data_IF_424301775314
#
_entry.id   IF_424301775314
#
_cell.length_a   1.000
_cell.length_b   1.000
_cell.length_c   1.000
_cell.angle_alpha   90.00
_cell.angle_beta   90.00
_cell.angle_gamma   90.00
#
_symmetry.space_group_name_H-M   'P 1'
#
loop_
_entity.id
_entity.type
_entity.pdbx_description
1 polymer ?
#
# COMPACT_ATOMS: atom_id res chain seq x y z
N UNK A 1 -1.39 -37.99 8.30
CA UNK A 1 -0.55 -37.36 7.78
C UNK A 1 -1.06 -36.01 7.83
N UNK A 2 -0.24 -35.06 8.36
CA UNK A 2 -0.62 -33.34 8.91
C UNK A 2 -0.44 -33.30 7.34
N UNK A 3 -2.04 -32.22 6.78
CA UNK A 3 -2.15 -31.64 5.76
C UNK A 3 -1.46 -30.98 5.40
N UNK A 4 -0.68 -30.47 4.44
CA UNK A 4 0.61 -29.37 4.25
C UNK A 4 -0.88 -28.31 3.77
N UNK A 5 -0.35 -26.96 5.06
CA UNK A 5 -1.14 -25.75 5.04
C UNK A 5 -0.90 -25.09 3.20
N UNK A 6 -2.32 -24.27 3.12
CA UNK A 6 -2.59 -24.04 1.56
C UNK A 6 -1.45 -23.31 1.34
N UNK A 7 -0.77 -22.40 0.22
CA UNK A 7 -0.19 -21.99 -0.01
C UNK A 7 -1.05 -20.42 -0.18
N UNK A 8 -0.29 -19.56 0.77
CA UNK A 8 -1.10 -18.06 0.76
C UNK A 8 0.07 -16.89 0.07
N UNK A 9 -0.32 -15.97 -0.72
CA UNK A 9 0.63 -15.49 -1.41
C UNK A 9 0.56 -13.64 -0.88
N UNK A 10 1.61 -13.19 0.00
CA UNK A 10 1.10 -11.65 -0.32
C UNK A 10 2.19 -10.63 -1.08
N UNK A 11 1.78 -10.11 -1.53
CA UNK A 11 2.65 -9.45 -2.99
C UNK A 11 2.28 -7.79 -2.61
N UNK A 12 3.48 -7.15 -2.80
CA UNK A 12 4.00 -5.64 -2.14
C UNK A 12 3.72 -5.64 -0.45
N UNK A 13 4.23 -6.90 0.27
CA UNK A 13 4.14 -6.70 1.40
C UNK A 13 5.05 -5.79 2.57
N UNK A 14 5.80 -5.24 1.77
CA UNK A 14 6.49 -4.22 2.28
C UNK A 14 6.98 -4.56 3.75
N UNK A 15 6.88 -4.30 5.10
CA UNK A 15 6.91 -4.26 6.46
C UNK A 15 6.08 -5.55 7.04
N UNK A 16 4.93 -5.30 6.29
CA UNK A 16 3.91 -6.29 6.99
C UNK A 16 3.57 -7.60 6.15
N UNK A 17 3.86 -8.84 7.00
CA UNK A 17 4.05 -10.06 6.05
C UNK A 17 3.90 -10.95 7.33
N UNK A 18 3.55 -12.43 7.27
CA UNK A 18 3.21 -13.39 8.45
C UNK A 18 4.38 -14.63 7.98
N UNK A 19 4.99 -15.05 8.52
CA UNK A 19 6.86 -16.39 8.42
C UNK A 19 5.79 -17.24 8.40
N UNK A 20 6.13 -18.04 7.86
CA UNK A 20 5.20 -19.81 8.20
C UNK A 20 4.12 -20.00 7.70
N UNK A 21 3.57 -21.29 7.75
CA UNK A 21 1.94 -21.49 7.30
C UNK A 21 1.84 -21.37 5.66
N UNK A 22 2.38 -21.75 5.26
CA UNK A 22 2.51 -21.37 3.69
C UNK A 22 2.33 -20.06 3.04
N UNK A 23 2.79 -19.33 3.74
CA UNK A 23 2.79 -17.79 3.23
C UNK A 23 4.24 -17.42 2.35
N UNK A 24 3.78 -16.70 0.83
CA UNK A 24 5.07 -16.37 0.37
C UNK A 24 4.72 -14.69 0.26
N UNK A 25 5.71 -14.48 0.89
CA UNK A 25 6.16 -12.98 1.02
C UNK A 25 6.88 -12.10 -0.18
N UNK A 26 5.74 -11.52 -1.43
CA UNK A 26 6.91 -11.11 -2.03
C UNK A 26 6.70 -9.62 -2.05
N UNK A 27 8.00 -8.96 -2.98
CA UNK A 27 8.09 -7.14 -2.57
C UNK A 27 9.23 -7.11 -3.37
N UNK A 28 9.22 -5.73 -4.13
CA UNK A 28 10.25 -5.07 -4.79
C UNK A 28 11.81 -4.86 -4.28
N UNK A 29 11.27 -4.24 -3.09
CA UNK A 29 12.64 -3.67 -2.29
C UNK A 29 12.32 -3.92 -1.20
N UNK A 30 12.26 -5.38 -1.16
CA UNK A 30 13.07 -5.94 0.41
C UNK A 30 14.66 -6.06 0.62
N UNK A 31 15.00 -5.87 1.79
CA UNK A 31 16.33 -6.51 2.61
C UNK A 31 15.88 -7.62 3.48
N UNK A 32 14.69 -8.21 3.55
CA UNK A 32 14.13 -9.51 4.81
C UNK A 32 14.56 -10.81 3.74
N UNK A 33 15.04 -11.34 4.18
CA UNK A 33 15.45 -12.58 3.76
C UNK A 33 14.26 -13.59 3.56
N UNK A 34 13.09 -13.40 4.62
CA UNK A 34 11.79 -14.06 4.57
C UNK A 34 10.90 -13.47 2.89
N UNK A 35 11.35 -12.59 2.60
CA UNK A 35 10.66 -12.05 1.79
C UNK A 35 11.77 -11.77 0.16
N UNK A 36 10.66 -12.66 -0.60
CA UNK A 36 11.37 -12.98 -2.21
C UNK A 36 11.23 -11.38 -2.26
N UNK A 37 12.43 -10.80 -3.60
CA UNK A 37 12.43 -10.29 -4.18
C UNK A 37 11.98 -9.94 -5.93
N UNK A 38 10.99 -9.34 -6.19
CA UNK A 38 10.47 -9.75 -7.79
C UNK A 38 10.05 -8.52 -7.90
N UNK A 39 9.63 -7.79 -9.62
CA UNK A 39 9.09 -7.16 -9.87
C UNK A 39 7.71 -8.00 -9.97
N UNK A 40 6.85 -7.30 -9.51
CA UNK A 40 5.21 -7.23 -9.44
C UNK A 40 4.68 -7.07 -10.81
N UNK A 41 5.27 -6.34 -11.44
CA UNK A 41 4.85 -6.15 -12.75
C UNK A 41 5.08 -7.35 -14.14
N UNK A 42 6.34 -8.28 -13.84
CA UNK A 42 6.62 -8.88 -14.35
C UNK A 42 6.09 -10.74 -14.10
N UNK A 43 5.78 -11.91 -14.66
CA UNK A 43 6.02 -12.95 -14.59
C UNK A 43 6.55 -13.28 -13.49
N UNK A 44 5.82 -13.44 -12.06
CA UNK A 44 6.74 -13.91 -11.05
C UNK A 44 6.87 -15.48 -11.02
N UNK A 45 8.32 -16.18 -9.94
CA UNK A 45 8.62 -17.35 -10.52
C UNK A 45 7.48 -18.37 -9.15
N UNK A 46 6.62 -18.12 -9.64
CA UNK A 46 5.55 -18.57 -8.90
C UNK A 46 4.49 -19.55 -9.91
N UNK A 47 3.78 -21.14 -9.22
CA UNK A 47 3.34 -22.19 -9.94
C UNK A 47 2.18 -21.22 -10.79
N UNK A 48 1.72 -21.78 -11.44
CA UNK A 48 0.34 -21.54 -11.58
C UNK A 48 -0.89 -22.30 -10.74
N UNK A 49 -1.71 -21.85 -10.35
CA UNK A 49 -2.99 -22.82 -9.80
C UNK A 49 -2.37 -23.25 -8.32
N UNK A 50 -1.18 -22.09 -8.20
CA UNK A 50 -0.79 -23.03 -6.46
C UNK A 50 -1.09 -22.77 -5.44
N UNK A 51 -2.04 -21.14 -5.73
CA UNK A 51 -2.40 -20.38 -4.46
C UNK A 51 -3.83 -20.83 -3.97
N UNK A 52 -4.19 -20.87 -2.65
CA UNK A 52 -5.67 -20.49 -2.40
C UNK A 52 -5.82 -19.71 -1.53
N UNK A 53 -4.84 -18.32 -1.09
CA UNK A 53 -5.42 -17.07 -1.54
C UNK A 53 -3.72 -16.23 -1.73
N UNK A 54 -4.59 -15.10 -2.51
CA UNK A 54 -3.20 -14.14 -3.14
C UNK A 54 -3.84 -13.03 -2.28
N UNK A 55 -2.97 -12.03 -1.63
CA UNK A 55 -3.50 -10.89 -0.81
C UNK A 55 -2.33 -9.69 -1.26
N UNK A 56 -3.16 -8.59 -1.72
CA UNK A 56 -2.43 -7.41 -2.10
C UNK A 56 -2.86 -6.50 -0.76
N UNK A 57 -2.19 -5.77 -0.43
CA UNK A 57 -2.57 -4.49 0.30
C UNK A 57 -1.69 -2.92 -0.50
N UNK A 58 -2.22 -1.60 -0.65
CA UNK A 58 -1.64 -0.28 -0.88
C UNK A 58 -0.61 -1.13 -1.86
N UNK A 59 -1.04 -1.70 -3.02
CA UNK A 59 -0.12 -1.69 -4.10
C UNK A 59 -0.54 -1.25 -5.85
N UNK A 60 -2.16 -1.62 -5.94
CA UNK A 60 -2.50 -1.54 -6.87
C UNK A 60 -3.11 0.01 -7.40
N UNK A 61 -2.90 0.89 -6.51
CA UNK A 61 -3.08 2.47 -6.40
C UNK A 61 -1.59 3.14 -7.19
N UNK A 62 -0.54 2.23 -6.82
CA UNK A 62 0.85 2.60 -7.41
C UNK A 62 1.41 2.23 -8.54
N UNK A 63 0.78 1.74 -9.34
CA UNK A 63 0.62 0.88 -10.97
C UNK A 63 -0.10 1.89 -11.57
N UNK A 64 0.16 2.09 -12.99
CA UNK A 64 -0.70 3.23 -14.04
C UNK A 64 -1.59 1.99 -14.37
N UNK A 65 -2.75 2.58 -14.50
CA UNK A 65 -4.13 1.61 -14.14
C UNK A 65 -3.95 0.78 -15.90
N UNK A 66 -3.37 1.28 -16.76
CA UNK A 66 -3.11 0.30 -17.83
C UNK A 66 -2.30 -1.04 -17.67
N UNK A 67 -1.53 -0.65 -16.23
CA UNK A 67 -1.04 -2.12 -15.65
C UNK A 67 -2.00 -3.52 -15.15
N UNK A 68 -2.83 -2.21 -14.64
CA UNK A 68 -3.71 -3.58 -13.81
C UNK A 68 -3.89 -4.53 -14.20
N UNK A 69 -4.91 -4.49 -15.46
CA UNK A 69 -5.16 -6.01 -15.74
C UNK A 69 -3.89 -6.99 -15.92
N UNK A 70 -2.70 -6.50 -16.36
CA UNK A 70 -1.67 -7.27 -16.63
C UNK A 70 -1.39 -8.15 -14.88
N UNK A 71 -1.29 -7.36 -13.83
CA UNK A 71 -1.05 -7.70 -12.69
C UNK A 71 -2.28 -8.47 -12.03
N UNK A 72 -3.37 -8.23 -12.46
CA UNK A 72 -4.85 -9.30 -11.91
C UNK A 72 -4.41 -10.72 -12.97
N UNK A 73 -4.71 -10.60 -13.95
CA UNK A 73 -4.44 -11.66 -15.00
C UNK A 73 -2.88 -12.56 -14.00
N UNK A 74 -1.77 -11.90 -13.75
CA UNK A 74 -1.07 -12.76 -12.98
C UNK A 74 -1.30 -13.51 -11.39
N UNK A 75 -2.29 -12.31 -10.34
CA UNK A 75 -2.87 -12.82 -9.51
C UNK A 75 -3.97 -14.32 -10.03
N UNK A 76 -4.49 -13.86 -11.68
CA UNK A 76 -5.09 -14.73 -11.28
C UNK A 76 -4.26 -16.28 -11.80
N UNK A 77 -3.33 -15.97 -12.37
CA UNK A 77 -2.76 -17.05 -13.07
C UNK A 77 -2.28 -18.04 -11.59
N UNK A 78 -1.15 -17.69 -10.89
CA UNK A 78 -1.05 -18.09 -9.19
C UNK A 78 -2.55 -18.91 -8.38
N UNK A 79 -3.08 -18.53 -8.73
CA UNK A 79 -4.76 -18.93 -7.75
C UNK A 79 -4.95 -20.10 -8.18
N UNK A 80 -5.15 -21.18 -7.50
CA UNK A 80 -5.91 -22.33 -7.78
C UNK A 80 -7.33 -22.23 -8.30
N UNK A 81 -8.62 -23.37 -9.00
CA UNK A 81 -9.31 -22.70 -8.68
C UNK A 81 -10.07 -22.93 -7.67
N UNK A 82 -11.27 -22.08 -7.25
CA UNK A 82 -12.02 -21.77 -6.35
C UNK A 82 -11.09 -20.84 -5.16
N UNK A 83 -9.84 -20.40 -5.67
CA UNK A 83 -8.59 -19.60 -4.93
C UNK A 83 -9.43 -18.10 -4.62
N UNK A 84 -8.96 -17.47 -3.71
CA UNK A 84 -9.67 -16.41 -3.59
C UNK A 84 -8.82 -15.45 -3.80
N UNK A 85 -8.76 -14.16 -4.24
CA UNK A 85 -7.73 -12.83 -4.13
C UNK A 85 -8.56 -11.68 -3.29
N UNK A 86 -7.63 -11.32 -2.70
CA UNK A 86 -7.73 -10.13 -1.34
C UNK A 86 -6.80 -9.14 -1.67
N UNK A 87 -7.80 -7.97 -1.75
CA UNK A 87 -6.93 -6.56 -2.23
C UNK A 87 -7.24 -5.46 -1.16
N UNK A 88 -6.80 -4.79 -0.67
CA UNK A 88 -7.37 -3.88 0.36
C UNK A 88 -6.12 -2.46 -0.47
N UNK A 89 -7.45 -1.03 -0.76
CA UNK A 89 -6.49 -0.09 -1.97
C UNK A 89 -7.47 0.84 -0.94
N UNK A 90 -7.10 2.51 -1.61
CA UNK A 90 -7.81 3.63 -1.01
C UNK A 90 -9.34 3.33 -1.93
N UNK A 91 -10.26 4.11 -1.16
CA UNK A 91 -11.77 3.91 -1.86
C UNK A 91 -12.08 5.46 -2.54
N UNK A 92 -11.53 5.48 -3.15
CA UNK A 92 -11.92 6.99 -3.74
C UNK A 92 -13.54 7.63 -3.80
N UNK A 93 -14.62 6.50 -3.46
CA UNK A 93 -16.20 6.49 -3.48
C UNK A 93 -16.02 6.98 -1.83
N UNK A 94 -15.58 6.43 -0.87
CA UNK A 94 -15.92 6.89 0.69
C UNK A 94 -14.91 8.30 0.49
N UNK A 95 -13.72 8.68 -0.26
CA UNK A 95 -13.14 10.06 0.04
C UNK A 95 -14.11 11.29 -0.65
N UNK A 96 -14.21 10.67 -1.56
CA UNK A 96 -15.53 11.89 -2.27
C UNK A 96 -15.92 12.04 -1.31
N UNK A 97 -16.90 11.34 -0.63
CA UNK A 97 -17.93 11.43 0.12
C UNK A 97 -17.81 12.23 1.21
N UNK A 98 -16.80 11.63 1.68
CA UNK A 98 -16.03 12.14 3.20
C UNK A 98 -15.78 13.62 3.33
N UNK A 99 -15.54 13.75 1.77
CA UNK A 99 -14.61 15.08 1.68
C UNK A 99 -16.15 16.51 1.69
N UNK A 100 -17.08 15.76 0.66
CA UNK A 100 -17.96 16.68 0.96
C UNK A 100 -18.92 16.69 2.17
N UNK A 101 -18.70 15.60 2.52
CA UNK A 101 -19.38 15.79 4.91
C UNK A 101 -18.97 16.85 5.22
N UNK A 102 -17.52 16.74 4.81
CA UNK A 102 -16.85 17.56 5.92
C UNK A 102 -16.69 18.97 5.63
N UNK A 103 -17.40 19.44 4.42
CA UNK A 103 -17.53 20.74 3.34
C UNK A 103 -18.63 20.98 3.93
N UNK A 104 -19.46 20.47 3.91
CA UNK A 104 -20.93 20.87 4.79
C UNK A 104 -20.96 20.63 5.74
N UNK A 105 -20.39 20.47 7.00
CA UNK A 105 -20.09 20.37 8.09
C UNK A 105 -19.89 22.03 8.92
N UNK A 106 -18.47 22.63 7.58
CA UNK A 106 -17.81 23.55 7.94
C UNK A 106 -16.76 23.10 8.53
N UNK A 107 -16.69 21.97 8.59
CA UNK A 107 -14.66 21.47 9.05
C UNK A 107 -14.13 21.32 8.22
N UNK A 108 -13.50 22.84 7.91
CA UNK A 108 -12.66 22.96 6.84
C UNK A 108 -11.28 22.14 7.04
N UNK A 109 -10.28 22.08 8.12
CA UNK A 109 -8.95 21.11 8.27
C UNK A 109 -9.23 19.83 7.90
N UNK A 110 -10.14 18.61 8.03
CA UNK A 110 -10.89 17.78 8.03
C UNK A 110 -10.88 17.51 6.62
N UNK A 111 -11.55 18.40 5.91
CA UNK A 111 -11.61 18.58 4.56
C UNK A 111 -10.73 19.10 3.76
N UNK A 112 -9.90 19.55 3.95
CA UNK A 112 -8.66 19.99 2.99
C UNK A 112 -7.19 18.66 3.44
N UNK A 113 -7.62 18.14 4.72
CA UNK A 113 -6.62 16.75 4.82
C UNK A 113 -7.12 15.85 3.91
N UNK A 114 -8.40 15.76 3.16
CA UNK A 114 -8.53 14.65 2.50
C UNK A 114 -8.20 15.09 1.07
N UNK A 115 -8.20 16.28 0.78
CA UNK A 115 -7.97 16.77 -0.50
C UNK A 115 -6.64 16.59 -0.77
N UNK A 116 -5.80 16.12 0.42
CA UNK A 116 -4.16 16.08 0.15
C UNK A 116 -4.13 14.66 -0.01
N UNK A 117 -5.05 13.97 0.68
CA UNK A 117 -5.17 12.33 0.71
C UNK A 117 -5.63 12.02 -0.93
N UNK A 118 -6.20 12.88 -1.39
CA UNK A 118 -6.40 12.65 -2.65
C UNK A 118 -5.47 12.90 -3.95
N UNK A 119 -4.82 14.21 -3.47
CA UNK A 119 -4.31 14.49 -4.94
C UNK A 119 -2.47 14.87 -4.34
N UNK A 120 -2.14 15.05 -2.94
CA UNK A 120 -0.71 15.47 -3.04
C UNK A 120 0.04 13.90 -3.39
N UNK A 121 -0.30 12.83 -3.15
CA UNK A 121 0.08 11.61 -3.02
C UNK A 121 -0.07 11.09 -4.78
N UNK A 122 -1.41 11.33 -5.90
CA UNK A 122 -0.85 11.73 -7.24
C UNK A 122 0.18 12.60 -8.14
N UNK A 123 0.44 13.71 -7.04
CA UNK A 123 1.01 14.69 -7.90
C UNK A 123 2.51 14.86 -7.52
N UNK A 124 2.65 14.46 -6.32
CA UNK A 124 4.35 14.26 -5.81
C UNK A 124 5.44 14.17 -6.11
N UNK A 125 6.10 15.43 -6.24
CA UNK A 125 7.71 15.14 -6.44
C UNK A 125 8.92 15.19 -5.71
N UNK A 126 8.66 14.97 -4.68
CA UNK A 126 9.18 15.28 -3.32
C UNK A 126 9.28 13.94 -2.43
N UNK A 127 9.80 12.87 -2.33
CA UNK A 127 9.58 12.36 -0.37
C UNK A 127 8.76 12.92 0.45
N UNK A 128 7.46 12.44 0.88
CA UNK A 128 5.99 12.58 2.10
C UNK A 128 5.61 13.61 1.19
N UNK A 129 5.94 14.95 0.33
CA UNK A 129 4.60 15.80 -0.43
C UNK A 129 4.45 16.90 0.62
N UNK A 130 3.31 17.06 0.37
CA UNK A 130 2.50 18.16 1.42
C UNK A 130 1.71 17.61 2.54
N UNK A 131 1.53 16.39 2.58
CA UNK A 131 0.60 15.37 3.29
C UNK A 131 1.81 15.08 4.35
N UNK A 132 2.94 15.25 3.75
CA UNK A 132 4.30 14.82 4.66
C UNK A 132 4.58 16.16 5.58
N UNK A 133 4.66 17.28 5.06
CA UNK A 133 4.94 18.35 5.63
C UNK A 133 3.76 19.12 6.31
N UNK A 134 2.07 18.62 6.46
CA UNK A 134 1.39 18.69 7.39
C UNK A 134 1.68 17.70 8.38
N UNK A 135 1.52 16.55 8.30
CA UNK A 135 1.68 15.37 9.12
C UNK A 135 3.48 16.13 10.40
N UNK A 136 4.33 16.93 9.94
CA UNK A 136 5.58 17.90 10.72
C UNK A 136 4.95 18.77 11.39
N UNK A 137 3.96 19.30 11.10
CA UNK A 137 3.65 20.70 11.54
C UNK A 137 2.19 20.02 12.35
N UNK A 138 1.49 18.97 13.11
CA UNK A 138 0.74 18.42 13.55
C UNK A 138 1.69 17.51 14.33
N UNK A 139 2.54 17.19 14.25
CA UNK A 139 4.11 16.71 15.32
C UNK A 139 4.37 17.49 15.89
N UNK A 140 4.42 19.09 15.32
CA UNK A 140 5.82 20.39 16.37
C UNK A 140 4.38 20.82 17.34
N UNK A 141 3.13 20.55 17.08
CA UNK A 141 2.30 21.03 18.09
C UNK A 141 0.84 20.28 18.68
N UNK A 142 1.11 19.20 19.46
CA UNK A 142 -0.05 18.22 19.04
C UNK A 142 -1.10 18.21 19.76
N UNK A 143 -0.99 19.23 21.33
CA UNK A 143 -2.05 19.58 21.81
C UNK A 143 -2.67 20.44 21.35
N UNK A 144 -2.28 21.45 20.42
CA UNK A 144 -2.92 22.53 19.84
C UNK A 144 -3.77 21.55 18.47
N UNK A 145 -4.07 20.79 18.15
CA UNK A 145 -4.39 19.66 16.84
C UNK A 145 -4.71 18.24 16.94
N UNK A 146 -4.96 18.21 18.21
CA UNK A 146 -5.94 16.64 18.87
C UNK A 146 -6.90 16.48 17.93
N UNK A 147 -7.99 17.12 17.59
CA UNK A 147 -8.49 16.89 16.96
C UNK A 147 -8.21 16.27 15.36
N UNK A 148 -7.73 16.95 14.58
CA UNK A 148 -7.16 16.62 13.06
C UNK A 148 -5.97 14.92 13.37
N UNK A 149 -5.22 15.75 14.27
CA UNK A 149 -4.62 14.09 14.73
C UNK A 149 -5.66 12.66 14.88
N UNK A 150 -6.38 12.57 15.34
CA UNK A 150 -7.62 11.89 16.02
C UNK A 150 -7.99 11.43 14.36
N UNK A 151 -8.26 12.46 13.25
CA UNK A 151 -9.35 12.43 12.64
C UNK A 151 -8.16 11.45 11.08
N UNK A 152 -6.99 11.87 11.22
CA UNK A 152 -5.87 11.19 10.28
C UNK A 152 -5.63 9.90 11.15
N UNK A 153 -5.65 9.55 12.37
CA UNK A 153 -4.66 8.28 12.61
C UNK A 153 -6.71 7.50 12.45
N UNK A 154 -7.83 7.75 12.45
CA UNK A 154 -8.97 7.15 11.88
C UNK A 154 -9.14 7.12 10.62
N UNK A 155 -8.84 7.78 10.16
CA UNK A 155 -8.67 8.24 8.55
C UNK A 155 -8.08 7.11 7.85
N UNK A 156 -6.51 7.18 8.32
CA UNK A 156 -5.69 6.51 7.27
C UNK A 156 -5.08 4.90 7.64
N UNK A 157 -5.13 5.10 9.39
CA UNK A 157 -4.39 4.16 10.51
C UNK A 157 -3.18 5.02 10.98
N UNK A 158 -2.50 6.08 10.57
CA UNK A 158 -1.20 6.52 10.73
C UNK A 158 -0.87 7.04 12.03
N UNK A 159 -0.58 6.62 12.78
CA UNK A 159 -0.26 6.39 14.53
C UNK A 159 0.72 7.89 14.77
N UNK A 160 0.93 9.04 14.37
CA UNK A 160 1.39 10.27 13.89
C UNK A 160 2.44 10.32 14.88
N UNK A 161 2.15 10.50 16.34
CA UNK A 161 2.65 10.66 17.59
C UNK A 161 3.24 9.43 18.27
N UNK A 162 3.10 7.93 17.68
CA UNK A 162 3.54 7.24 18.28
C UNK A 162 4.92 6.88 17.83
N UNK A 163 5.96 6.44 18.73
CA UNK A 163 7.79 6.67 18.58
C UNK A 163 7.95 5.68 17.62
N UNK A 164 9.46 5.54 17.14
CA UNK A 164 9.69 4.63 15.95
C UNK A 164 8.79 3.34 16.80
N UNK A 165 8.50 2.09 15.61
CA UNK A 165 8.20 0.97 16.26
C UNK A 165 9.35 0.05 16.36
N UNK A 166 8.98 -0.74 17.44
CA UNK A 166 10.13 -2.20 17.60
C UNK A 166 10.85 -3.11 16.39
N UNK A 167 10.05 -3.18 15.90
CA UNK A 167 10.27 -3.30 14.09
C UNK A 167 11.19 -2.61 13.73
N UNK A 168 11.23 -1.16 13.72
CA UNK A 168 12.09 0.15 13.11
C UNK A 168 13.25 0.01 13.45
N UNK A 169 12.99 0.13 14.89
CA UNK A 169 14.09 0.08 15.19
C UNK A 169 15.24 -1.31 15.49
N UNK A 170 14.61 -2.92 15.38
CA UNK A 170 15.31 -3.44 14.83
C UNK A 170 15.97 -3.78 13.65
N UNK A 171 15.46 -3.40 12.63
CA UNK A 171 15.57 -2.60 11.45
C UNK A 171 16.81 -1.71 11.33
N UNK A 172 17.22 -1.17 12.56
CA UNK A 172 17.93 -0.20 12.47
C UNK A 172 19.21 -0.21 13.47
N UNK A 173 19.76 -2.34 13.46
CA UNK A 173 20.41 -2.50 14.01
C UNK A 173 21.76 -2.02 13.14
N UNK A 174 23.03 -2.01 13.87
CA UNK A 174 24.40 -1.40 13.07
C UNK A 174 25.01 -2.56 12.63
N UNK A 175 25.63 -2.27 11.89
CA UNK A 175 27.00 -3.19 10.81
C UNK A 175 27.62 -2.19 9.73
N UNK A 176 29.04 -2.51 9.78
CA UNK A 176 30.11 -2.30 8.39
C UNK A 176 28.94 -1.94 7.06
N UNK A 177 28.31 -3.26 6.61
CA UNK A 177 27.57 -3.52 5.99
C UNK A 177 26.86 -2.17 4.86
N UNK A 178 25.40 -1.51 6.50
CA UNK A 178 24.86 -0.31 6.55
C UNK A 178 25.80 0.95 5.96
N UNK A 179 26.86 0.85 6.78
CA UNK A 179 27.60 2.01 6.33
C UNK A 179 28.09 2.20 4.81
N UNK A 180 28.40 1.15 3.80
CA UNK A 180 28.78 1.17 3.03
C UNK A 180 27.81 1.25 2.08
N UNK A 181 26.45 1.08 2.45
CA UNK A 181 24.63 1.23 1.80
C UNK A 181 24.59 2.45 1.81
N UNK A 182 24.41 2.94 2.92
CA UNK A 182 24.71 4.95 3.33
C UNK A 182 25.21 5.43 2.59
N UNK A 183 26.41 5.22 2.40
CA UNK A 183 27.38 5.86 1.38
C UNK A 183 27.21 5.56 -0.05
N UNK A 184 27.10 4.23 -0.13
CA UNK A 184 26.38 4.66 -1.75
C UNK A 184 25.37 4.98 -1.88
N UNK A 185 23.88 5.02 -1.34
CA UNK A 185 22.81 5.45 -1.64
C UNK A 185 22.72 7.19 -1.01
N UNK A 186 24.00 7.91 -0.65
CA UNK A 186 24.07 9.01 -0.61
C UNK A 186 25.34 9.45 -1.63
N UNK A 187 25.78 9.20 -2.32
CA UNK A 187 26.86 9.18 -3.49
C UNK A 187 26.05 8.87 -4.76
N UNK A 188 24.80 7.79 -5.20
CA UNK A 188 23.48 8.05 -5.93
C UNK A 188 22.83 8.94 -5.54
N UNK A 189 22.62 9.64 -4.70
CA UNK A 189 21.68 10.77 -4.61
C UNK A 189 22.83 12.26 -5.23
N UNK A 190 23.72 12.19 -4.82
CA UNK A 190 24.32 13.28 -5.24
C UNK A 190 24.67 12.93 -6.85
N UNK A 191 24.94 12.04 -7.03
CA UNK A 191 25.03 11.99 -8.80
C UNK A 191 23.64 12.13 -9.23
N UNK A 192 22.89 11.65 -9.01
CA UNK A 192 21.13 11.90 -9.44
C UNK A 192 21.16 13.15 -9.22
N UNK A 193 21.33 14.10 -8.39
CA UNK A 193 21.22 15.48 -8.23
C UNK A 193 21.88 16.07 -9.16
N UNK A 194 23.49 15.62 -9.71
CA UNK A 194 23.88 16.89 -10.83
C UNK A 194 23.26 16.59 -12.02
N UNK A 195 23.11 15.06 -12.22
CA UNK A 195 22.69 14.75 -13.56
C UNK A 195 21.56 15.21 -14.20
N UNK A 196 20.62 15.49 -12.80
CA UNK A 196 19.16 16.62 -13.39
C UNK A 196 19.45 18.02 -13.51
N UNK A 197 20.85 18.17 -13.13
CA UNK A 197 20.96 19.90 -12.81
C UNK A 197 21.36 20.05 -14.35
N UNK A 198 21.53 18.80 -15.27
CA UNK A 198 21.88 19.06 -16.70
C UNK A 198 20.77 19.10 -17.65
N UNK A 199 20.06 18.58 -17.01
CA UNK A 199 18.29 18.65 -17.71
C UNK A 199 17.96 20.18 -17.44
N UNK A 200 17.07 20.84 -18.85
CA UNK A 200 16.76 22.52 -18.91
C UNK A 200 15.45 22.54 -17.41
N UNK A 201 15.47 23.92 -17.14
CA UNK A 201 14.86 23.70 -15.63
C UNK A 201 13.28 23.92 -15.82
N UNK A 202 12.79 24.44 -16.74
CA UNK A 202 11.49 23.88 -17.30
C UNK A 202 11.22 22.21 -17.06
N UNK A 203 12.07 21.39 -17.92
CA UNK A 203 11.56 20.10 -18.16
C UNK A 203 11.83 19.49 -16.83
N UNK A 204 12.50 19.65 -16.01
CA UNK A 204 12.79 19.15 -14.62
C UNK A 204 11.72 19.38 -14.01
N UNK A 205 11.30 21.03 -13.42
CA UNK A 205 10.42 21.11 -12.60
C UNK A 205 8.73 20.09 -13.18
N UNK A 206 8.56 20.07 -14.28
CA UNK A 206 7.48 19.73 -14.94
C UNK A 206 7.82 18.20 -14.56
N UNK A 207 8.76 17.23 -15.14
CA UNK A 207 8.85 15.71 -15.14
C UNK A 207 9.68 15.23 -14.13
N UNK A 208 10.38 15.56 -13.35
CA UNK A 208 11.03 15.05 -12.67
C UNK A 208 10.19 14.99 -11.00
N UNK A 209 10.09 13.21 -10.85
CA UNK A 209 9.89 13.55 -9.42
C UNK A 209 11.19 12.70 -8.94
N UNK A 210 11.42 13.10 -7.18
CA UNK A 210 12.51 12.93 -6.54
C UNK A 210 11.47 12.12 -5.14
N UNK A 211 10.24 11.47 -5.86
CA UNK A 211 9.65 10.69 -4.43
C UNK A 211 9.94 9.18 -4.70
N UNK A 212 10.06 8.88 -3.45
CA UNK A 212 10.36 7.15 -3.38
C UNK A 212 9.52 6.31 -4.12
N UNK A 213 10.16 5.40 -4.37
CA UNK A 213 8.99 3.91 -4.91
C UNK A 213 8.35 3.80 -4.44
N UNK A 214 6.64 3.43 -4.57
CA UNK A 214 5.68 3.70 -3.71
C UNK A 214 4.87 4.43 -3.13
N UNK A 215 5.52 5.52 -2.97
CA UNK A 215 5.17 7.14 -2.95
C UNK A 215 3.74 7.62 -3.54
N UNK A 216 3.94 7.03 -4.79
CA UNK A 216 2.92 8.08 -5.57
C UNK A 216 2.14 6.90 -5.72
N UNK A 217 0.54 7.51 -6.01
CA UNK A 217 -0.56 7.19 -6.40
C UNK A 217 -0.51 7.17 -8.36
N UNK A 218 -0.93 6.28 -8.96
CA UNK A 218 -0.73 6.40 -9.87
C UNK A 218 -2.33 6.55 -10.62
N UNK A 219 -2.87 5.78 -9.63
CA UNK A 219 -4.36 5.85 -9.78
C UNK A 219 -5.57 5.95 -8.67
N UNK A 220 -6.38 6.24 -8.50
CA UNK A 220 -7.34 5.99 -7.24
C UNK A 220 -8.44 5.19 -7.81
N UNK A 221 -8.73 4.39 -7.00
CA UNK A 221 -10.12 3.45 -7.61
C UNK A 221 -11.36 3.17 -6.52
N UNK A 222 -12.30 2.79 -7.33
CA UNK A 222 -13.87 2.93 -6.70
C UNK A 222 -14.28 1.33 -7.06
N UNK A 223 -15.06 0.85 -6.41
CA UNK A 223 -15.34 -0.52 -6.38
C UNK A 223 -16.23 -0.80 -7.54
N UNK A 224 -16.66 0.23 -8.33
CA UNK A 224 -17.35 -0.07 -9.58
C UNK A 224 -15.95 -0.42 -10.80
N UNK A 225 -15.15 0.94 -10.76
CA UNK A 225 -14.19 0.74 -11.56
C UNK A 225 -13.03 -0.91 -11.36
N UNK A 226 -13.13 -1.08 -10.14
CA UNK A 226 -12.48 -2.42 -9.39
C UNK A 226 -12.94 -3.03 -10.14
N UNK A 227 -14.36 -3.61 -9.60
CA UNK A 227 -15.09 -4.52 -10.21
C UNK A 227 -15.33 -4.56 -11.65
N UNK A 228 -14.99 -3.82 -12.35
CA UNK A 228 -14.88 -3.96 -14.25
C UNK A 228 -13.88 -4.68 -14.53
N UNK A 229 -12.29 -4.43 -13.71
CA UNK A 229 -11.32 -5.09 -14.26
C UNK A 229 -11.10 -6.51 -13.43
N UNK A 230 -11.37 -6.34 -12.83
CA UNK A 230 -11.57 -7.71 -12.12
C UNK A 230 -12.15 -8.89 -13.06
N UNK A 231 -13.48 -8.30 -13.24
CA UNK A 231 -14.67 -9.32 -14.06
C UNK A 231 -13.68 -9.44 -15.37
N UNK A 232 -13.34 -8.32 -15.60
CA UNK A 232 -12.45 -8.61 -17.32
C UNK A 232 -11.59 -9.64 -16.93
N UNK A 233 -10.72 -9.92 -16.00
CA UNK A 233 -9.48 -10.75 -15.80
C UNK A 233 -10.28 -12.25 -15.29
N UNK A 234 -11.03 -12.09 -15.48
CA UNK A 234 -11.84 -13.81 -15.19
C UNK A 234 -12.42 -14.05 -13.79
N UNK A 235 -12.23 -13.10 -12.90
CA UNK A 235 -12.38 -13.07 -11.34
C UNK A 235 -14.50 -13.22 -10.99
N UNK A 236 -14.54 -13.97 -10.30
CA UNK A 236 -15.94 -14.16 -10.30
C UNK A 236 -16.43 -13.47 -8.54
N UNK A 237 -17.94 -13.58 -8.38
CA UNK A 237 -18.12 -13.35 -7.15
C UNK A 237 -17.61 -12.06 -6.24
N UNK A 238 -17.23 -11.27 -7.15
CA UNK A 238 -16.38 -9.76 -6.26
C UNK A 238 -17.32 -9.15 -5.52
N UNK A 239 -16.76 -8.84 -4.05
CA UNK A 239 -17.67 -8.48 -2.95
C UNK A 239 -16.71 -7.53 -2.08
N UNK A 240 -17.37 -6.77 -1.42
CA UNK A 240 -16.70 -5.76 -0.77
C UNK A 240 -16.75 -6.42 0.71
N UNK A 241 -15.63 -6.26 1.24
CA UNK A 241 -15.57 -7.02 2.77
C UNK A 241 -15.40 -5.70 3.89
N UNK A 242 -15.22 -5.99 5.30
CA UNK A 242 -14.99 -5.45 6.04
C UNK A 242 -12.80 -5.95 6.16
N UNK A 243 -12.45 -5.18 7.22
CA UNK A 243 -11.07 -5.50 7.56
C UNK A 243 -10.99 -6.62 8.02
N UNK A 244 -12.19 -6.76 9.01
CA UNK A 244 -12.34 -7.58 10.01
C UNK A 244 -13.39 -9.02 9.57
N UNK A 245 -13.51 -9.38 8.00
CA UNK A 245 -13.82 -10.30 7.63
C UNK A 245 -13.18 -10.57 6.54
N UNK A 246 -13.54 -11.76 6.16
CA UNK A 246 -13.31 -12.76 4.86
C UNK A 246 -13.81 -13.72 4.49
N UNK A 247 -14.39 -13.97 3.18
CA UNK A 247 -14.63 -15.62 2.58
C UNK A 247 -13.28 -16.63 2.55
N UNK A 248 -11.89 -16.08 2.79
CA UNK A 248 -11.02 -17.39 3.41
C UNK A 248 -10.82 -17.79 4.53
N UNK A 249 -11.43 -18.84 4.63
CA UNK A 249 -11.46 -19.47 5.53
C UNK A 249 -10.23 -19.69 6.70
N UNK A 250 -10.00 -19.15 7.87
CA UNK A 250 -9.10 -18.94 8.71
C UNK A 250 -7.78 -17.40 8.06
N UNK A 251 -8.55 -17.02 7.41
CA UNK A 251 -7.73 -15.39 7.08
C UNK A 251 -6.74 -14.82 8.39
N UNK A 252 -5.88 -14.40 8.49
CA UNK A 252 -5.23 -13.97 9.69
C UNK A 252 -5.35 -12.32 9.05
N UNK A 253 -6.35 -11.48 10.09
CA UNK A 253 -6.53 -10.69 10.10
C UNK A 253 -4.97 -9.66 10.80
N UNK A 254 -4.85 -10.07 11.44
CA UNK A 254 -3.38 -9.60 12.21
C UNK A 254 -2.34 -10.17 12.05
N UNK A 255 -1.36 -9.46 11.41
CA UNK A 255 -0.89 -7.93 10.92
C UNK A 255 -1.55 -7.62 10.05
N UNK A 256 -2.26 -8.10 8.92
CA UNK A 256 -2.60 -7.67 7.49
C UNK A 256 -3.28 -6.61 7.46
N UNK A 257 -4.78 -6.59 8.06
CA UNK A 257 -5.87 -5.51 7.94
C UNK A 257 -5.74 -5.34 9.25
N UNK A 258 -5.12 -5.80 10.39
CA UNK A 258 -6.06 -5.38 11.92
C UNK A 258 -4.59 -5.09 12.22
N UNK A 259 -4.18 -4.05 12.76
CA UNK A 259 -3.33 -3.70 14.15
C UNK A 259 -3.83 -4.06 15.29
N UNK A 260 -2.75 -3.75 16.15
CA UNK A 260 -2.30 -4.51 17.29
C UNK A 260 -3.39 -4.25 18.52
N UNK A 261 -4.18 -3.20 18.14
CA UNK A 261 -5.51 -2.75 18.70
C UNK A 261 -7.10 -3.23 18.08
N UNK A 262 -6.67 -4.26 17.28
CA UNK A 262 -7.82 -4.99 16.39
C UNK A 262 -8.76 -3.87 15.50
N UNK A 263 -8.14 -2.67 15.01
CA UNK A 263 -8.40 -1.64 14.59
C UNK A 263 -8.19 -1.50 12.98
N UNK A 264 -8.75 -1.46 11.81
CA UNK A 264 -8.60 -1.30 10.59
C UNK A 264 -6.91 -0.60 10.56
N UNK A 265 -5.77 -1.37 10.38
CA UNK A 265 -4.56 -1.25 9.92
C UNK A 265 -4.45 0.27 9.02
N UNK A 266 -5.48 -0.11 7.72
CA UNK A 266 -5.59 1.14 7.01
C UNK A 266 -6.61 2.49 7.07
N UNK A 267 -7.16 2.33 8.31
CA UNK A 267 -8.31 3.36 8.85
C UNK A 267 -9.43 3.33 8.00
N UNK A 268 -10.17 3.99 7.81
CA UNK A 268 -11.30 4.43 6.89
C UNK A 268 -11.13 4.74 5.89
N UNK A 269 -10.11 4.94 4.92
CA UNK A 269 -9.85 5.30 3.79
C UNK A 269 -9.65 4.33 2.95
N UNK A 270 -9.49 2.68 3.47
CA UNK A 270 -9.49 1.58 2.71
C UNK A 270 -10.99 0.93 2.29
N UNK A 271 -11.07 0.46 1.15
CA UNK A 271 -11.85 -0.65 0.53
C UNK A 271 -11.10 -2.29 0.94
N UNK A 272 -11.82 -2.82 1.42
CA UNK A 272 -11.19 -4.62 1.13
C UNK A 272 -12.17 -5.21 -0.03
N UNK A 273 -11.56 -6.16 -0.54
CA UNK A 273 -12.29 -6.47 -1.94
C UNK A 273 -11.84 -7.79 -1.93
N UNK A 274 -12.88 -8.65 -2.07
CA UNK A 274 -12.50 -10.40 -2.40
C UNK A 274 -13.19 -10.42 -3.48
N UNK A 275 -12.42 -11.53 -4.46
CA UNK A 275 -12.75 -12.01 -5.51
C UNK A 275 -12.27 -13.31 -5.36
N UNK A 276 -12.90 -14.18 -6.21
CA UNK A 276 -12.73 -15.74 -6.47
C UNK A 276 -12.35 -15.88 -8.17
N UNK A 277 -11.42 -16.64 -8.07
CA UNK A 277 -11.44 -17.43 -9.68
C UNK A 277 -12.12 -19.01 -9.42
N UNK A 278 -12.63 -18.71 -10.84
CA UNK A 278 -13.68 -19.99 -11.17
C UNK A 278 -13.03 -21.16 -10.46
N UNK A 279 -13.69 -22.33 -10.50
CA UNK A 279 -13.65 -23.58 -10.03
C UNK A 279 -13.52 -24.50 -10.92
#
# INVERSE_FOLDING_TARGET
MAQASPTKINLACGGVFINGDGWINVDYSTSDPAVQRADLLARLPLPDDGAALVYSSHFLEHIPRSQAPAFLAECWRMLAPGGVLRLVLPDLDNLCRTYLTHRERGEHEKADFLVLEMIDQCVRRESGGELGRLYRQLKSAPEQNVELIDFVRERTGEHLLAGPTAASVLAAGGGIPRLVRRVRARAERLWTRAVLQLLPKAFRAQNVSLAGVGERHQWLWDLAQLRAVLQAAGFEAIERCEASSSRFAGFPFQPLDLDTDGRPRKGAESMYIEARKPG
#
